data_IF_542574907341
#
_entry.id   IF_542574907341
#
_cell.length_a   1.000
_cell.length_b   1.000
_cell.length_c   1.000
_cell.angle_alpha   90.00
_cell.angle_beta   90.00
_cell.angle_gamma   90.00
#
_symmetry.space_group_name_H-M   'P 1'
#
loop_
_entity.id
_entity.type
_entity.pdbx_description
1 polymer ?
#
# COMPACT_ATOMS: atom_id res chain seq x y z
N UNK A 1 7.47 -16.68 -13.77
CA UNK A 1 7.75 -15.55 -13.84
C UNK A 1 6.97 -14.02 -13.78
N UNK A 2 6.21 -13.08 -13.87
CA UNK A 2 5.28 -12.35 -14.20
C UNK A 2 6.29 -11.17 -14.65
N UNK A 3 5.27 -10.72 -15.40
CA UNK A 3 6.40 -9.46 -16.25
C UNK A 3 5.69 -8.30 -15.42
N UNK A 4 6.06 -7.05 -14.66
CA UNK A 4 5.16 -5.80 -14.05
C UNK A 4 5.45 -4.62 -15.55
N UNK A 5 4.25 -3.79 -15.72
CA UNK A 5 4.78 -2.68 -16.37
C UNK A 5 5.70 -2.06 -15.56
N UNK A 6 6.27 -1.12 -15.79
CA UNK A 6 6.64 0.39 -15.04
C UNK A 6 6.32 1.71 -16.14
N UNK A 7 5.80 2.80 -15.53
CA UNK A 7 4.92 3.49 -16.57
C UNK A 7 5.99 4.95 -16.05
N UNK A 8 6.65 5.62 -17.21
CA UNK A 8 7.08 6.77 -16.95
C UNK A 8 5.37 7.73 -17.37
N UNK A 9 4.59 8.40 -17.02
CA UNK A 9 3.72 9.22 -17.29
C UNK A 9 4.04 10.52 -17.79
N UNK A 10 5.40 11.21 -17.58
CA UNK A 10 5.98 12.49 -19.03
C UNK A 10 6.25 11.66 -20.10
N UNK A 11 7.07 10.66 -19.84
CA UNK A 11 7.38 10.23 -21.66
C UNK A 11 7.01 9.18 -22.28
N UNK A 12 5.89 8.98 -21.54
CA UNK A 12 4.41 8.08 -22.06
C UNK A 12 5.39 6.74 -22.32
N UNK A 13 5.67 6.23 -22.13
CA UNK A 13 6.79 5.00 -22.18
C UNK A 13 6.55 4.08 -20.54
N UNK A 14 6.96 2.50 -21.16
CA UNK A 14 6.55 1.54 -20.44
C UNK A 14 7.59 0.86 -20.27
N UNK A 15 8.65 0.72 -19.41
CA UNK A 15 9.38 -0.51 -18.99
C UNK A 15 9.07 -1.57 -18.39
N UNK A 16 8.91 -3.02 -19.25
CA UNK A 16 9.24 -4.26 -18.47
C UNK A 16 10.18 -4.67 -17.19
N UNK A 17 9.77 -5.37 -16.22
CA UNK A 17 10.17 -5.58 -15.36
C UNK A 17 9.49 -6.86 -14.30
N UNK A 18 10.65 -8.40 -13.78
CA UNK A 18 10.03 -9.07 -13.06
C UNK A 18 8.90 -8.16 -11.92
N UNK A 19 8.06 -8.94 -11.53
CA UNK A 19 7.24 -8.82 -10.66
C UNK A 19 7.83 -8.59 -9.38
N UNK A 20 8.77 -9.56 -8.92
CA UNK A 20 10.18 -9.51 -7.80
C UNK A 20 11.00 -8.69 -7.76
N UNK A 21 11.38 -7.61 -8.70
CA UNK A 21 12.10 -6.67 -8.95
C UNK A 21 11.71 -5.52 -7.88
N UNK A 22 12.55 -5.64 -6.69
CA UNK A 22 11.96 -4.29 -5.76
C UNK A 22 12.92 -3.16 -5.98
N UNK A 23 13.50 -3.00 -6.71
CA UNK A 23 14.46 -1.45 -7.09
C UNK A 23 13.83 -0.52 -7.38
N UNK A 24 14.06 0.56 -7.49
CA UNK A 24 13.36 1.70 -8.38
C UNK A 24 14.22 1.61 -9.92
N UNK A 25 12.96 1.73 -11.14
CA UNK A 25 12.81 1.66 -12.35
C UNK A 25 13.35 3.17 -13.15
N UNK A 26 14.36 3.56 -13.65
CA UNK A 26 14.52 4.55 -13.90
C UNK A 26 13.90 4.80 -15.68
N UNK A 27 13.11 5.93 -16.38
CA UNK A 27 12.87 6.20 -17.56
C UNK A 27 14.07 6.29 -18.17
N UNK A 28 14.19 5.35 -19.36
CA UNK A 28 15.25 5.36 -20.72
C UNK A 28 15.43 6.67 -20.88
N UNK A 29 14.28 7.46 -21.12
CA UNK A 29 14.04 8.75 -22.25
C UNK A 29 14.50 10.09 -21.33
N UNK A 30 13.92 10.34 -20.03
CA UNK A 30 14.31 11.55 -18.89
C UNK A 30 14.96 11.31 -17.44
N UNK A 31 15.62 9.57 -17.20
CA UNK A 31 15.74 9.17 -16.23
C UNK A 31 14.86 9.27 -14.72
N UNK A 32 13.66 10.02 -15.07
CA UNK A 32 12.59 10.08 -13.53
C UNK A 32 12.35 8.46 -13.37
N UNK A 33 12.03 8.64 -11.58
CA UNK A 33 11.53 6.86 -11.58
C UNK A 33 9.96 7.21 -12.15
N UNK A 34 9.84 5.40 -12.96
CA UNK A 34 8.84 5.14 -13.18
C UNK A 34 7.80 4.84 -12.26
N UNK A 35 6.52 4.73 -12.17
CA UNK A 35 5.06 4.24 -11.51
C UNK A 35 4.97 2.57 -11.59
N UNK A 36 5.19 1.94 -10.45
CA UNK A 36 5.12 0.74 -10.49
C UNK A 36 3.47 0.20 -11.07
N UNK A 37 2.92 -0.32 -11.48
CA UNK A 37 1.91 -0.46 -12.76
C UNK A 37 1.27 -1.76 -12.70
N UNK A 38 1.89 -3.09 -12.54
CA UNK A 38 1.93 -4.52 -12.27
C UNK A 38 2.08 -4.54 -13.60
N UNK A 39 0.78 -6.54 -13.45
CA UNK A 39 1.29 -6.96 -14.50
C UNK A 39 -0.56 -7.07 -15.58
N UNK A 40 -1.38 -6.79 -14.76
CA UNK A 40 -3.02 -6.93 -14.89
C UNK A 40 -3.92 -5.20 -15.54
N UNK A 41 -2.68 -3.88 -15.47
CA UNK A 41 -3.46 -2.82 -15.62
C UNK A 41 -3.07 -2.98 -17.25
N UNK A 42 -3.31 -2.65 -18.52
CA UNK A 42 -3.05 -2.15 -19.81
C UNK A 42 -2.16 -0.87 -20.04
N UNK A 43 -1.29 -1.16 -20.25
CA UNK A 43 -0.35 0.34 -20.66
C UNK A 43 -1.37 0.69 -22.25
N UNK A 44 -1.48 2.01 -21.74
CA UNK A 44 -2.00 2.98 -23.30
C UNK A 44 -1.28 3.25 -24.13
N UNK A 45 -1.48 2.96 -25.57
CA UNK A 45 -0.13 3.46 -26.54
C UNK A 45 0.01 4.59 -26.30
N UNK A 46 1.45 5.21 -26.83
CA UNK A 46 2.26 6.39 -26.76
C UNK A 46 1.35 7.79 -27.45
N UNK A 47 0.62 7.43 -28.30
CA UNK A 47 -0.20 8.36 -29.28
C UNK A 47 -1.63 8.70 -28.43
N UNK A 48 -2.15 8.46 -27.47
CA UNK A 48 -2.92 8.13 -26.63
C UNK A 48 -3.03 9.12 -25.73
N UNK A 49 -2.41 10.89 -25.59
CA UNK A 49 -1.88 11.55 -23.99
C UNK A 49 -3.45 11.16 -23.29
N UNK A 50 -4.48 11.34 -23.86
CA UNK A 50 -5.79 11.59 -22.76
C UNK A 50 -6.19 10.13 -22.10
N UNK A 51 -5.85 9.21 -22.63
CA UNK A 51 -5.64 7.47 -22.00
C UNK A 51 -4.64 7.87 -20.74
N UNK A 52 -3.28 8.16 -21.19
CA UNK A 52 -2.50 8.18 -20.04
C UNK A 52 -2.77 9.16 -19.10
N UNK A 53 -3.34 10.34 -19.55
CA UNK A 53 -3.92 11.39 -18.09
C UNK A 53 -5.03 10.32 -17.29
N UNK A 54 -6.35 9.56 -18.00
CA UNK A 54 -6.54 8.75 -17.28
C UNK A 54 -6.38 8.05 -16.71
N UNK A 55 -5.28 7.24 -17.10
CA UNK A 55 -4.23 6.26 -16.34
C UNK A 55 -4.15 7.11 -14.94
N UNK A 56 -3.63 8.23 -15.10
CA UNK A 56 -2.79 8.49 -14.40
C UNK A 56 -3.79 9.33 -13.17
N UNK A 57 -5.00 9.92 -13.42
CA UNK A 57 -6.31 9.64 -12.46
C UNK A 57 -6.29 8.60 -11.32
N UNK A 58 -6.58 7.56 -12.51
CA UNK A 58 -7.15 6.20 -12.02
C UNK A 58 -6.46 5.67 -11.30
N UNK A 59 -4.85 5.73 -10.97
CA UNK A 59 -3.87 5.70 -10.10
C UNK A 59 -4.16 6.47 -8.72
N UNK A 60 -4.34 8.04 -8.73
CA UNK A 60 -4.34 8.14 -7.93
C UNK A 60 -5.43 8.32 -7.20
N UNK A 61 -6.71 8.40 -7.55
CA UNK A 61 -7.75 7.54 -7.33
C UNK A 61 -7.62 6.32 -6.37
N UNK A 62 -6.99 5.64 -6.59
CA UNK A 62 -7.24 4.06 -6.49
C UNK A 62 -5.77 4.25 -4.91
N UNK A 63 -4.87 5.29 -4.93
CA UNK A 63 -4.41 5.24 -3.76
C UNK A 63 -5.55 6.00 -2.78
N UNK A 64 -5.79 7.29 -3.36
CA UNK A 64 -6.75 7.67 -2.43
C UNK A 64 -7.83 6.87 -1.07
N UNK A 65 -8.11 5.91 -2.28
CA UNK A 65 -8.90 5.06 -1.54
C UNK A 65 -8.41 3.81 -1.04
N UNK A 66 -7.61 3.37 -1.52
CA UNK A 66 -6.83 2.23 -0.78
C UNK A 66 -6.34 3.03 0.80
N UNK A 67 -5.66 4.15 0.66
CA UNK A 67 -5.30 4.98 1.97
C UNK A 67 -6.48 5.59 2.93
N UNK A 68 -7.52 5.94 1.70
CA UNK A 68 -8.75 5.93 3.01
C UNK A 68 -8.85 4.44 3.78
N UNK A 69 -9.51 3.48 2.81
CA UNK A 69 -9.45 1.91 3.90
C UNK A 69 -8.72 1.84 4.68
N UNK A 70 -7.18 2.02 4.34
CA UNK A 70 -5.93 1.29 5.38
C UNK A 70 -6.41 1.88 6.94
N UNK A 71 -6.47 3.11 6.75
CA UNK A 71 -6.83 4.29 7.76
C UNK A 71 -7.84 3.84 8.82
N UNK A 72 -9.15 3.60 7.98
CA UNK A 72 -10.34 2.79 8.48
C UNK A 72 -10.23 1.62 9.64
N UNK A 73 -9.26 0.31 8.69
CA UNK A 73 -9.07 -0.63 8.96
C UNK A 73 -7.70 -0.14 10.31
N UNK A 74 -7.12 0.41 10.69
CA UNK A 74 -6.09 0.72 11.46
C UNK A 74 -7.15 1.30 12.54
N UNK A 75 -8.13 1.99 12.34
CA UNK A 75 -9.19 2.50 13.60
C UNK A 75 -9.89 1.35 14.15
N UNK A 76 -10.48 0.54 13.01
CA UNK A 76 -11.12 -0.52 13.78
C UNK A 76 -10.20 -1.79 14.61
N UNK A 77 -9.31 -1.82 14.00
CA UNK A 77 -8.14 -2.64 14.65
C UNK A 77 -7.40 -2.35 16.49
N UNK A 78 -7.48 -0.94 16.11
CA UNK A 78 -7.30 0.17 17.12
C UNK A 78 -8.55 -0.61 18.68
N UNK A 79 -9.80 -0.52 17.74
CA UNK A 79 -10.99 -0.48 18.90
C UNK A 79 -11.06 -1.95 19.32
N UNK A 80 -10.77 -2.74 18.48
CA UNK A 80 -10.44 -4.00 18.62
C UNK A 80 -9.47 -4.33 19.93
N UNK A 81 -8.22 -4.18 19.84
CA UNK A 81 -7.14 -4.11 20.96
C UNK A 81 -7.60 -3.46 22.08
N UNK A 82 -8.16 -2.02 21.97
CA UNK A 82 -9.17 -1.66 23.43
C UNK A 82 -9.82 -2.15 23.89
N UNK A 83 -10.65 -2.49 23.00
CA UNK A 83 -11.54 -3.63 23.74
C UNK A 83 -11.50 -5.17 24.57
N UNK A 84 -10.07 -5.38 23.63
CA UNK A 84 -9.42 -6.54 24.58
C UNK A 84 -8.68 -6.36 26.02
N UNK A 85 -8.25 -5.23 25.80
CA UNK A 85 -7.41 -4.55 26.89
C UNK A 85 -8.25 -4.42 27.65
N UNK A 86 -9.28 -4.05 28.04
CA UNK A 86 -10.52 -3.26 28.88
C UNK A 86 -11.27 -4.88 29.47
N UNK A 87 -11.16 -6.06 28.26
CA UNK A 87 -11.60 -7.13 29.48
C UNK A 87 -10.75 -8.17 30.23
N UNK A 88 -9.33 -7.56 29.02
CA UNK A 88 -8.41 -8.60 30.18
C UNK A 88 -8.08 -7.98 31.87
N UNK A 89 -8.33 -6.52 31.62
CA UNK A 89 -7.86 -5.88 32.80
C UNK A 89 -8.96 -6.01 34.11
N UNK A 90 -10.27 -6.63 33.59
CA UNK A 90 -11.32 -6.87 34.89
C UNK A 90 -11.06 -8.60 35.06
N UNK A 91 -9.86 -9.42 34.67
CA UNK A 91 -9.38 -10.27 35.50
C UNK A 91 -8.67 -10.09 36.36
N UNK A 92 -8.44 -11.61 37.10
CA UNK A 92 -7.96 -11.48 38.75
C UNK A 92 -6.60 -11.39 37.91
N UNK A 93 -5.59 -10.42 38.75
CA UNK A 93 -4.41 -10.11 38.50
C UNK A 93 -3.51 -11.44 38.72
N UNK A 94 -2.26 -11.86 37.33
CA UNK A 94 -1.70 -12.80 37.26
C UNK A 94 -0.55 -12.66 35.95
N UNK A 95 0.70 -13.17 36.12
CA UNK A 95 1.76 -12.90 35.51
C UNK A 95 1.55 -13.15 34.10
N UNK A 96 0.55 -14.29 33.64
CA UNK A 96 0.55 -14.25 32.15
C UNK A 96 -0.60 -12.77 31.44
N UNK A 97 -1.03 -12.05 32.85
CA UNK A 97 -2.44 -11.12 32.35
C UNK A 97 -1.51 -9.53 32.18
N UNK A 98 -0.28 -9.32 32.93
CA UNK A 98 0.63 -8.82 32.89
C UNK A 98 1.75 -8.70 31.53
N UNK A 99 1.62 -9.84 30.73
CA UNK A 99 2.53 -9.79 29.97
C UNK A 99 1.51 -9.79 28.68
N UNK A 100 0.17 -10.23 28.76
CA UNK A 100 -0.55 -10.29 27.59
C UNK A 100 -1.25 -8.30 27.18
N UNK A 101 -0.62 -7.95 28.28
CA UNK A 101 -1.40 -6.58 28.32
C UNK A 101 -0.37 -6.01 27.98
N UNK A 102 0.45 -5.87 28.42
CA UNK A 102 1.99 -5.27 27.52
C UNK A 102 2.40 -5.65 25.76
N UNK A 103 2.41 -6.76 25.67
CA UNK A 103 2.24 -7.25 24.41
C UNK A 103 1.13 -6.34 23.46
N UNK A 104 -0.56 -5.97 24.10
CA UNK A 104 -1.80 -5.40 23.52
C UNK A 104 -1.17 -4.11 23.05
N UNK A 105 -0.16 -3.56 24.42
CA UNK A 105 -0.43 -2.33 24.04
C UNK A 105 0.55 -1.53 23.28
N UNK A 106 1.37 -2.43 23.54
CA UNK A 106 2.89 -2.74 22.28
C UNK A 106 2.20 -2.68 20.91
N UNK A 107 1.65 -3.50 20.63
CA UNK A 107 0.80 -3.65 19.29
C UNK A 107 0.13 -2.15 19.31
N UNK A 108 -0.40 -2.26 20.01
CA UNK A 108 -1.83 -0.47 19.61
C UNK A 108 -0.95 0.80 19.87
N UNK A 109 0.52 0.54 19.95
CA UNK A 109 1.33 1.92 20.06
C UNK A 109 2.08 1.96 18.45
N UNK A 110 2.20 0.87 17.44
CA UNK A 110 2.72 0.14 16.44
C UNK A 110 1.78 0.26 15.37
N UNK A 111 0.43 0.69 15.26
CA UNK A 111 -0.23 1.17 14.62
C UNK A 111 -0.59 2.45 14.26
#
# INVERSE_FOLDING_TARGET
MGMAAWVCFECRIAVRRDTQYRGQVPCPECGKHCVYLGYKIPVPPKSKPRLWQQLQVQLAQAKILANRQAALDNIRLCHVLEREIAKIERLPENPGRRSLLQQLRSRLLQL
#
